data_IF_155488773896
#
_entry.id   IF_155488773896
#
_cell.length_a   1.000
_cell.length_b   1.000
_cell.length_c   1.000
_cell.angle_alpha   90.00
_cell.angle_beta   90.00
_cell.angle_gamma   90.00
#
_symmetry.space_group_name_H-M   'P 1'
#
loop_
_entity.id
_entity.type
_entity.pdbx_description
1 polymer ?
#
# COMPACT_ATOMS: atom_id res chain seq x y z
N UNK A 1 -5.92 -27.72 49.33
CA UNK A 1 -5.11 -28.05 49.02
C UNK A 1 -5.01 -29.09 47.88
N UNK A 2 -4.37 -28.64 47.03
CA UNK A 2 -3.69 -28.89 45.57
C UNK A 2 -4.64 -30.09 44.49
N UNK A 3 -5.16 -28.98 43.46
CA UNK A 3 -4.95 -29.22 42.01
C UNK A 3 -4.50 -30.36 41.62
N UNK A 4 -4.99 -30.73 40.84
CA UNK A 4 -3.93 -30.92 39.55
C UNK A 4 -4.30 -31.13 38.25
N UNK A 5 -3.42 -30.34 37.04
CA UNK A 5 -4.20 -29.97 36.41
C UNK A 5 -4.44 -30.83 35.13
N UNK A 6 -5.37 -30.42 34.24
CA UNK A 6 -5.67 -30.99 33.05
C UNK A 6 -5.21 -29.84 31.95
N UNK A 7 -3.84 -29.86 31.09
CA UNK A 7 -3.51 -29.08 30.00
C UNK A 7 -3.12 -29.77 29.19
N UNK A 8 -4.48 -29.83 28.03
CA UNK A 8 -4.53 -30.32 26.71
C UNK A 8 -3.49 -28.76 26.11
N UNK A 9 -2.14 -29.24 25.81
CA UNK A 9 -1.63 -28.42 24.55
C UNK A 9 -2.34 -28.64 23.17
N UNK A 10 -3.09 -27.87 22.82
CA UNK A 10 -3.45 -27.71 21.53
C UNK A 10 -2.89 -26.35 21.14
N UNK A 11 -1.73 -26.42 20.00
CA UNK A 11 -1.07 -25.54 19.53
C UNK A 11 -2.38 -25.03 18.57
N UNK A 12 -2.58 -23.33 19.19
CA UNK A 12 -3.40 -22.83 18.02
C UNK A 12 -1.84 -22.50 16.68
N UNK A 13 -2.22 -23.10 16.00
CA UNK A 13 -1.96 -22.37 14.49
C UNK A 13 -2.67 -21.06 14.26
N UNK A 14 -1.00 -20.08 14.73
CA UNK A 14 -1.88 -19.02 13.98
C UNK A 14 -2.59 -18.72 12.83
N UNK A 15 -3.66 -18.42 12.85
CA UNK A 15 -4.21 -17.98 11.30
C UNK A 15 -3.71 -16.76 11.25
N UNK A 16 -2.54 -16.57 10.04
CA UNK A 16 -2.32 -15.33 9.34
C UNK A 16 -3.49 -15.14 8.02
N UNK A 17 -4.01 -14.12 8.14
CA UNK A 17 -4.79 -13.51 7.20
C UNK A 17 -4.12 -13.68 6.10
N UNK A 18 -4.71 -14.33 5.07
CA UNK A 18 -4.44 -15.42 4.03
C UNK A 18 -3.90 -14.18 2.98
N UNK A 19 -3.21 -13.82 2.41
CA UNK A 19 -2.71 -13.42 1.45
C UNK A 19 -3.62 -12.42 0.43
N UNK A 20 -4.41 -11.43 -0.10
CA UNK A 20 -4.79 -11.14 -1.21
C UNK A 20 -4.68 -11.64 -2.57
N UNK A 21 -5.65 -12.47 -3.31
CA UNK A 21 -5.31 -13.12 -4.56
C UNK A 21 -4.64 -12.24 -5.46
N UNK A 22 -3.45 -12.03 -5.73
CA UNK A 22 -2.89 -11.31 -6.39
C UNK A 22 -3.46 -11.21 -8.42
N UNK A 23 -3.80 -10.62 -8.35
CA UNK A 23 -4.43 -10.58 -10.04
C UNK A 23 -3.54 -9.15 -10.83
N UNK A 24 -2.54 -9.86 -11.07
CA UNK A 24 -0.80 -8.98 -11.91
C UNK A 24 0.20 -9.77 -12.29
N UNK A 25 0.57 -9.62 -13.40
CA UNK A 25 1.93 -9.30 -13.66
C UNK A 25 3.17 -8.91 -13.47
N UNK A 26 4.12 -8.78 -12.62
CA UNK A 26 5.21 -7.58 -12.17
C UNK A 26 5.79 -7.31 -13.94
N UNK A 27 5.54 -6.45 -14.56
CA UNK A 27 5.95 -5.67 -15.57
C UNK A 27 5.21 -5.10 -16.77
N UNK A 28 3.95 -5.64 -16.40
CA UNK A 28 2.41 -4.66 -17.00
C UNK A 28 1.57 -3.86 -16.71
N UNK A 29 1.02 -2.76 -17.34
CA UNK A 29 0.00 -1.78 -16.78
C UNK A 29 -1.29 -2.69 -16.01
N UNK A 30 -1.80 -1.98 -15.05
CA UNK A 30 -3.36 -2.73 -14.68
C UNK A 30 -4.19 -2.66 -16.13
N UNK A 31 -5.07 -3.61 -16.51
CA UNK A 31 -6.19 -3.86 -17.11
C UNK A 31 -7.20 -2.33 -17.47
N UNK A 32 -6.80 -1.74 -18.46
CA UNK A 32 -7.96 -0.62 -18.76
C UNK A 32 -7.20 0.68 -18.57
N UNK A 33 -5.84 0.72 -17.77
CA UNK A 33 -4.95 2.06 -17.67
C UNK A 33 -4.68 2.40 -19.10
N UNK A 34 -4.06 3.63 -18.96
CA UNK A 34 -3.85 4.12 -20.78
C UNK A 34 -2.55 5.20 -20.26
N UNK A 35 -1.19 5.29 -21.08
CA UNK A 35 -0.29 5.64 -21.10
C UNK A 35 -0.87 7.12 -20.98
N UNK A 36 0.12 7.73 -20.15
CA UNK A 36 0.30 9.28 -20.12
C UNK A 36 0.39 9.52 -21.48
N UNK A 37 -0.42 10.59 -21.99
CA UNK A 37 -0.53 11.42 -23.20
C UNK A 37 -1.43 13.16 -23.10
N UNK A 38 -1.05 13.56 -24.19
CA UNK A 38 -1.90 14.63 -24.14
C UNK A 38 -3.26 14.58 -24.32
N UNK A 39 -3.73 13.75 -25.12
CA UNK A 39 -5.42 13.60 -25.10
C UNK A 39 -6.03 13.02 -23.87
N UNK A 40 -5.11 12.45 -23.03
CA UNK A 40 -5.40 11.60 -21.45
C UNK A 40 -5.52 12.86 -20.59
N UNK A 41 -4.33 13.99 -20.87
CA UNK A 41 -4.73 15.02 -19.96
C UNK A 41 -5.80 15.97 -20.16
N UNK A 42 -5.92 16.36 -21.60
CA UNK A 42 -7.31 16.85 -21.85
C UNK A 42 -8.19 15.96 -21.36
N UNK A 43 -8.88 14.91 -20.73
CA UNK A 43 -9.83 14.59 -20.26
C UNK A 43 -9.92 14.48 -18.95
N UNK A 44 -9.04 15.64 -18.09
CA UNK A 44 -8.76 16.03 -17.10
C UNK A 44 -8.28 15.48 -15.69
N UNK A 45 -7.16 14.07 -16.39
CA UNK A 45 -6.42 13.37 -15.95
C UNK A 45 -5.30 14.22 -15.49
N UNK A 46 -4.66 14.79 -13.97
CA UNK A 46 -4.04 15.75 -13.55
C UNK A 46 -2.71 15.04 -12.86
N UNK A 47 -1.93 14.83 -13.88
CA UNK A 47 -0.91 14.23 -14.37
C UNK A 47 0.12 14.12 -13.13
N UNK A 48 0.33 14.70 -12.07
CA UNK A 48 1.48 15.11 -11.05
C UNK A 48 0.44 14.83 -9.60
N UNK A 49 -0.90 14.74 -9.62
CA UNK A 49 -1.22 13.61 -8.40
C UNK A 49 -2.41 12.59 -8.74
N UNK A 50 -2.24 12.37 -10.32
CA UNK A 50 -3.13 11.34 -10.44
C UNK A 50 -2.58 10.31 -9.86
N UNK A 51 -3.29 9.15 -9.89
CA UNK A 51 -2.55 7.44 -9.38
C UNK A 51 -1.73 7.53 -10.84
N UNK A 52 -0.43 6.59 -10.79
CA UNK A 52 0.33 5.92 -11.96
C UNK A 52 0.95 4.98 -11.66
N UNK A 53 0.97 4.16 -12.31
CA UNK A 53 1.68 2.89 -12.82
C UNK A 53 3.00 2.86 -13.86
N UNK A 54 4.53 2.59 -13.59
CA UNK A 54 5.20 2.57 -14.62
C UNK A 54 6.35 1.24 -14.34
N UNK A 55 6.83 1.57 -15.20
CA UNK A 55 7.90 0.23 -15.25
C UNK A 55 9.27 1.10 -15.56
N UNK A 56 9.89 0.80 -14.35
CA UNK A 56 11.53 1.92 -14.60
C UNK A 56 11.55 2.72 -14.63
N UNK A 57 12.69 3.79 -14.49
CA UNK A 57 13.27 4.74 -15.00
C UNK A 57 12.98 5.85 -15.93
N UNK A 58 12.35 5.54 -16.88
CA UNK A 58 12.39 5.75 -18.46
C UNK A 58 11.18 7.02 -18.15
N UNK A 59 10.50 6.96 -17.52
CA UNK A 59 9.29 8.28 -17.57
C UNK A 59 8.06 8.52 -18.25
N UNK A 60 8.19 6.64 -18.98
CA UNK A 60 6.65 6.34 -18.77
C UNK A 60 5.67 6.25 -17.95
N UNK A 61 4.71 6.09 -17.72
CA UNK A 61 3.59 5.66 -16.85
C UNK A 61 2.45 6.13 -17.17
N UNK A 62 1.69 5.21 -16.76
CA UNK A 62 -0.26 5.18 -17.31
C UNK A 62 -0.99 5.54 -15.81
N UNK A 63 -2.18 5.92 -16.24
CA UNK A 63 -2.84 6.49 -15.25
C UNK A 63 -4.40 5.70 -15.51
N UNK A 64 -5.31 5.79 -14.66
CA UNK A 64 -6.98 4.45 -14.30
C UNK A 64 -7.35 5.32 -15.39
N UNK A 65 -8.62 4.95 -15.82
CA UNK A 65 -9.70 5.34 -16.54
C UNK A 65 -10.52 6.79 -15.58
N UNK A 66 -10.86 7.72 -16.25
CA UNK A 66 -11.21 8.61 -15.68
C UNK A 66 -12.42 8.33 -14.84
N UNK A 67 -12.71 8.92 -13.57
CA UNK A 67 -13.40 8.61 -12.05
C UNK A 67 -13.90 7.46 -12.08
N UNK A 68 -12.62 6.35 -12.17
CA UNK A 68 -12.39 5.39 -11.69
C UNK A 68 -11.50 5.50 -9.94
N UNK A 69 -12.20 5.25 -8.75
CA UNK A 69 -11.41 5.32 -7.87
C UNK A 69 -9.99 4.46 -7.68
N UNK A 70 -9.21 4.78 -6.94
CA UNK A 70 -8.42 3.90 -7.29
C UNK A 70 -7.53 4.34 -5.78
N UNK A 71 -6.75 3.14 -5.65
CA UNK A 71 -5.82 2.77 -3.87
C UNK A 71 -4.94 4.33 -4.43
N UNK A 72 -4.27 4.91 -2.81
CA UNK A 72 -3.43 5.46 -3.27
C UNK A 72 -2.59 5.30 -1.72
N UNK A 73 -1.51 5.09 -1.86
CA UNK A 73 -0.58 5.35 -0.48
C UNK A 73 -0.30 6.29 0.13
N UNK A 74 -0.35 6.29 1.19
CA UNK A 74 -0.75 7.49 2.32
C UNK A 74 0.37 6.58 4.19
N UNK A 75 1.01 7.51 4.08
CA UNK A 75 1.43 8.03 5.57
C UNK A 75 1.05 8.42 6.44
N UNK A 76 0.56 7.68 7.44
CA UNK A 76 -0.18 7.96 8.31
C UNK A 76 0.86 8.21 9.65
N UNK A 77 1.18 9.51 9.89
CA UNK A 77 1.98 9.57 11.19
C UNK A 77 3.37 9.42 10.63
N UNK A 78 4.16 9.21 11.31
CA UNK A 78 5.90 9.05 10.91
C UNK A 78 5.84 7.74 10.23
N UNK A 79 5.54 6.77 10.48
CA UNK A 79 6.12 5.21 9.90
C UNK A 79 5.27 4.45 9.26
N UNK A 80 3.74 4.91 9.19
CA UNK A 80 3.20 3.67 8.74
C UNK A 80 2.50 4.06 7.36
N UNK A 81 2.41 3.19 6.07
CA UNK A 81 2.27 3.12 4.80
C UNK A 81 0.80 2.46 4.77
N UNK A 82 -0.27 2.87 4.16
CA UNK A 82 -1.55 2.44 4.40
C UNK A 82 -2.00 2.57 2.69
N UNK A 83 -2.51 1.86 2.09
CA UNK A 83 -3.41 1.69 0.97
C UNK A 83 -4.51 2.37 1.42
N UNK A 84 -5.37 4.06 0.41
CA UNK A 84 -6.97 4.03 1.00
C UNK A 84 -7.00 4.69 -0.72
N UNK A 85 -8.34 5.10 -0.64
CA UNK A 85 -8.89 5.43 -1.73
C UNK A 85 -8.94 6.98 -1.32
N UNK A 86 -9.09 7.63 0.04
CA UNK A 86 -8.88 9.04 0.48
C UNK A 86 -7.72 8.79 1.67
N UNK A 87 -7.61 10.25 2.31
CA UNK A 87 -6.33 10.65 3.66
C UNK A 87 -7.49 9.84 4.98
N UNK A 88 -9.17 10.46 4.82
CA UNK A 88 -9.89 9.86 5.70
C UNK A 88 -9.59 8.33 6.31
N UNK A 89 -10.10 7.23 4.86
CA UNK A 89 -10.20 6.22 4.72
C UNK A 89 -8.44 5.54 5.30
N UNK A 90 -7.16 6.05 5.30
CA UNK A 90 -5.90 5.56 5.39
C UNK A 90 -5.82 5.57 7.02
N UNK A 91 -6.67 6.44 7.43
CA UNK A 91 -6.75 6.79 9.18
C UNK A 91 -7.58 5.44 9.77
N UNK A 92 -8.52 5.58 9.31
CA UNK A 92 -9.92 4.17 9.33
C UNK A 92 -9.27 2.63 9.26
N UNK A 93 -8.02 2.58 8.24
CA UNK A 93 -7.73 1.32 8.00
C UNK A 93 -6.42 1.03 8.84
N UNK A 94 -5.67 2.60 9.35
CA UNK A 94 -4.52 2.45 10.60
C UNK A 94 -4.81 1.48 11.59
N UNK A 95 -6.31 3.04 12.18
CA UNK A 95 -6.71 2.38 13.66
C UNK A 95 -7.26 0.88 13.50
N UNK A 96 -8.00 0.74 12.53
CA UNK A 96 -8.30 -0.58 12.14
C UNK A 96 -7.10 -1.89 12.65
N UNK A 97 -6.41 -1.79 12.06
CA UNK A 97 -5.03 -2.93 12.50
C UNK A 97 -4.49 -2.53 13.63
N UNK A 98 -4.47 -1.58 14.24
CA UNK A 98 -3.39 -1.82 15.23
C UNK A 98 -4.54 -1.57 16.62
N UNK A 99 -5.77 -1.58 16.50
CA UNK A 99 -7.06 -1.37 17.32
C UNK A 99 -7.32 0.03 18.44
N UNK A 100 -6.76 1.12 17.56
CA UNK A 100 -6.60 2.62 17.96
C UNK A 100 -7.75 3.49 17.95
N UNK A 101 -8.02 4.30 18.49
CA UNK A 101 -9.04 5.34 18.20
C UNK A 101 -9.19 6.19 17.06
N UNK A 102 -10.11 6.25 16.08
CA UNK A 102 -9.83 7.42 15.00
C UNK A 102 -9.27 8.85 15.81
N UNK A 103 -9.63 9.00 16.98
CA UNK A 103 -9.25 10.33 17.26
C UNK A 103 -7.76 10.46 17.66
N UNK A 104 -6.90 9.38 17.18
CA UNK A 104 -5.66 9.53 17.87
C UNK A 104 -4.46 10.43 16.66
N UNK A 105 -4.94 10.35 15.09
CA UNK A 105 -4.91 10.63 13.75
C UNK A 105 -5.80 11.84 13.81
N UNK A 106 -4.91 12.77 13.25
CA UNK A 106 -5.49 14.20 12.43
C UNK A 106 -5.56 14.38 10.86
N UNK A 107 -5.82 14.73 10.17
CA UNK A 107 -5.80 14.31 8.46
C UNK A 107 -4.32 15.35 8.37
N UNK A 108 -3.99 16.20 8.98
CA UNK A 108 -2.81 16.90 8.83
C UNK A 108 -1.48 15.54 8.99
N UNK A 109 -1.63 14.84 9.68
CA UNK A 109 -0.66 13.43 9.84
C UNK A 109 -0.78 12.52 8.70
N UNK A 110 -1.33 12.53 8.06
CA UNK A 110 -1.57 12.10 6.45
C UNK A 110 -1.57 12.53 5.29
N UNK A 111 0.21 12.23 4.42
CA UNK A 111 0.93 12.62 4.14
C UNK A 111 0.71 11.66 2.52
N UNK A 112 0.41 12.20 1.44
CA UNK A 112 0.23 11.18 0.39
C UNK A 112 2.67 10.84 0.21
N UNK A 113 2.71 9.57 -0.31
CA UNK A 113 3.90 8.70 -0.49
C UNK A 113 4.49 9.48 -1.50
N UNK A 114 5.62 9.62 -1.68
CA UNK A 114 6.26 10.68 -2.73
C UNK A 114 6.84 9.55 -3.67
N UNK A 115 6.64 9.83 -5.01
CA UNK A 115 6.89 8.97 -6.09
C UNK A 115 7.86 8.17 -6.10
N UNK A 116 9.46 9.22 -5.41
CA UNK A 116 10.72 8.68 -5.14
C UNK A 116 10.67 7.39 -4.12
N UNK A 117 9.43 7.32 -3.09
CA UNK A 117 9.07 6.01 -2.06
C UNK A 117 8.92 5.08 -3.09
N UNK A 118 7.61 5.36 -3.65
CA UNK A 118 7.01 3.98 -4.53
C UNK A 118 7.34 3.87 -5.71
N UNK A 119 8.30 4.44 -6.10
CA UNK A 119 9.45 3.54 -7.12
C UNK A 119 10.32 3.10 -6.98
N UNK A 120 10.47 3.29 -5.53
CA UNK A 120 12.18 2.47 -4.83
C UNK A 120 11.46 1.04 -5.12
N UNK A 121 13.05 0.76 -5.50
CA UNK A 121 13.29 -0.71 -5.57
C UNK A 121 14.44 -1.76 -4.37
N UNK A 122 14.49 -0.76 -3.22
CA UNK A 122 15.91 -0.90 -2.18
C UNK A 122 15.21 -0.61 -1.09
N UNK A 123 15.12 -1.71 -0.28
CA UNK A 123 14.21 -1.43 1.82
C UNK A 123 15.95 -1.39 2.35
N UNK A 124 15.39 -1.07 3.74
CA UNK A 124 16.55 -1.93 4.44
C UNK A 124 15.84 -2.34 5.03
N UNK A 125 16.19 -4.06 5.06
CA UNK A 125 16.11 -4.96 6.12
C UNK A 125 16.96 -4.89 7.69
N UNK A 126 16.36 -4.93 8.40
CA UNK A 126 16.48 -4.56 9.80
C UNK A 126 17.14 -5.42 10.53
N UNK A 127 16.96 -6.50 10.10
CA UNK A 127 17.21 -8.05 10.81
C UNK A 127 18.47 -8.60 9.96
N UNK A 128 18.77 -8.27 8.98
CA UNK A 128 19.78 -8.39 7.82
C UNK A 128 20.73 -7.24 8.09
N UNK A 129 20.35 -6.19 8.52
CA UNK A 129 21.08 -5.27 8.81
C UNK A 129 21.56 -4.26 7.72
N UNK A 130 21.25 -4.52 6.23
CA UNK A 130 21.91 -4.34 4.99
C UNK A 130 20.21 -3.91 4.26
N UNK A 131 20.49 -3.09 3.15
CA UNK A 131 19.95 -2.67 1.91
C UNK A 131 19.63 -3.88 0.97
N UNK A 132 18.28 -4.45 0.93
CA UNK A 132 17.76 -5.66 -0.19
C UNK A 132 17.43 -5.27 -1.31
N UNK A 133 17.00 -5.76 -1.97
CA UNK A 133 16.71 -5.23 -3.61
C UNK A 133 14.83 -5.45 -3.67
N UNK A 134 13.78 -5.23 -3.77
CA UNK A 134 13.18 -5.57 -3.79
C UNK A 134 12.39 -6.14 -5.01
N UNK A 135 11.67 -7.18 -5.22
CA UNK A 135 11.12 -7.74 -6.69
C UNK A 135 9.74 -6.72 -7.73
N UNK A 136 8.92 -5.94 -6.54
CA UNK A 136 8.42 -5.13 -6.68
C UNK A 136 8.80 -3.80 -5.92
N UNK A 137 7.91 -2.29 -6.76
CA UNK A 137 8.10 -1.67 -6.25
C UNK A 137 6.63 -1.09 -5.14
N UNK A 138 6.54 -0.51 -4.41
CA UNK A 138 5.29 -0.13 -3.23
C UNK A 138 4.30 0.04 -4.66
N UNK A 139 4.56 1.13 -5.74
CA UNK A 139 3.75 1.13 -6.69
C UNK A 139 3.01 -0.11 -6.73
N UNK A 140 3.72 -1.20 -7.88
CA UNK A 140 3.24 -2.12 -8.53
C UNK A 140 2.58 -2.63 -7.47
N UNK A 141 2.87 -3.09 -5.80
CA UNK A 141 2.08 -3.92 -5.32
C UNK A 141 0.61 -2.79 -4.71
N UNK A 142 0.55 -1.46 -4.89
CA UNK A 142 -0.52 -0.83 -4.92
C UNK A 142 -1.71 -1.41 -6.22
N UNK A 143 -1.24 -1.68 -7.36
CA UNK A 143 -1.88 -1.84 -8.69
C UNK A 143 -2.67 -3.17 -8.28
N UNK A 144 -1.95 -3.90 -7.20
CA UNK A 144 -2.40 -5.76 -6.97
C UNK A 144 -3.53 -5.57 -6.26
N UNK A 145 -3.76 -4.58 -5.48
CA UNK A 145 -4.87 -4.51 -3.97
C UNK A 145 -5.93 -3.95 -4.81
N UNK A 146 -7.05 -4.53 -4.33
CA UNK A 146 -8.60 -4.20 -5.00
C UNK A 146 -9.50 -3.54 -3.57
N UNK A 147 -8.90 -3.37 -2.49
CA UNK A 147 -9.20 -3.08 -1.44
C UNK A 147 -8.71 -2.14 -0.50
N UNK A 148 -9.07 -1.37 0.40
CA UNK A 148 -8.13 -0.38 1.49
C UNK A 148 -7.15 -1.78 2.40
N UNK A 149 -6.06 -0.91 2.47
CA UNK A 149 -5.10 -2.46 3.65
C UNK A 149 -3.84 -1.75 4.04
N UNK A 150 -3.29 -1.94 5.07
CA UNK A 150 -2.57 -1.45 5.55
C UNK A 150 -1.24 -2.62 4.86
N UNK A 151 -0.04 -2.04 4.53
CA UNK A 151 0.77 -2.14 3.70
C UNK A 151 1.96 -2.48 4.44
N UNK A 152 2.41 -1.44 5.13
CA UNK A 152 3.90 -1.65 5.99
C UNK A 152 4.48 -0.42 6.63
N UNK A 153 5.03 -0.62 8.01
CA UNK A 153 5.53 0.05 8.79
C UNK A 153 6.63 0.39 9.22
N UNK A 154 7.66 1.22 9.24
CA UNK A 154 9.40 1.59 9.28
C UNK A 154 9.36 1.73 10.54
N UNK A 155 9.94 0.50 11.97
CA UNK A 155 10.36 1.30 13.12
C UNK A 155 11.66 2.00 13.10
#
# INVERSE_FOLDING_TARGET
MQNQNLTALTSQTSFLPEAPERSGTAGQPPVGWKQCSPELLATGVECSTAPRWAVGATGEHWHPPVGMATLNAYQVGDYDVVAAFTPEGAIAVLCEQTGEGLDEYELDDVVLVSDKTLDNLEAFDQDEGRMVRLEMSLRQELTMLTKPTYLYGWE
#
